data_IF_956320003549
#
_entry.id   IF_956320003549
#
_cell.length_a   1.000
_cell.length_b   1.000
_cell.length_c   1.000
_cell.angle_alpha   90.00
_cell.angle_beta   90.00
_cell.angle_gamma   90.00
#
_symmetry.space_group_name_H-M   'P 1'
#
loop_
_entity.id
_entity.type
_entity.pdbx_description
1 polymer ?
#
# COMPACT_ATOMS: atom_id res chain seq x y z
N UNK A 1 40.01 -5.90 -35.74
CA UNK A 1 39.06 -6.57 -34.58
C UNK A 1 39.65 -5.31 -33.51
N UNK A 2 38.07 -4.34 -33.32
CA UNK A 2 38.30 -3.78 -32.73
C UNK A 2 38.51 -4.59 -31.13
N UNK A 3 39.44 -4.07 -30.00
CA UNK A 3 39.80 -4.38 -28.61
C UNK A 3 38.23 -3.44 -28.16
N UNK A 4 37.77 -4.42 -27.02
CA UNK A 4 36.62 -4.22 -26.03
C UNK A 4 37.27 -4.57 -24.71
N UNK A 5 38.20 -3.53 -24.52
CA UNK A 5 38.77 -3.48 -23.12
C UNK A 5 38.46 -2.41 -22.35
N UNK A 6 37.64 -1.55 -22.03
CA UNK A 6 37.95 -0.65 -20.71
C UNK A 6 36.35 -0.13 -20.68
N UNK A 7 35.53 -1.12 -19.99
CA UNK A 7 34.69 -0.42 -18.75
C UNK A 7 35.91 -0.22 -17.48
N UNK A 8 35.79 0.62 -17.25
CA UNK A 8 36.49 1.24 -16.45
C UNK A 8 35.40 0.93 -14.94
N UNK A 9 35.61 -0.55 -14.48
CA UNK A 9 35.44 -0.52 -12.96
C UNK A 9 34.13 0.60 -12.09
N UNK A 10 33.37 -0.06 -12.08
CA UNK A 10 32.22 1.08 -11.66
C UNK A 10 33.11 0.40 -9.72
N UNK A 11 34.64 0.44 -9.28
CA UNK A 11 34.67 0.09 -8.11
C UNK A 11 34.70 1.41 -7.37
N UNK A 12 34.36 1.34 -6.19
CA UNK A 12 35.06 1.88 -4.97
C UNK A 12 33.49 3.15 -4.99
N UNK A 13 32.58 3.92 -4.53
CA UNK A 13 31.98 4.02 -4.12
C UNK A 13 31.74 3.88 -3.17
N UNK A 14 32.41 4.46 -1.71
CA UNK A 14 32.44 3.87 -0.29
C UNK A 14 31.09 4.12 0.22
N UNK A 15 30.50 3.02 0.23
CA UNK A 15 29.12 3.16 1.06
C UNK A 15 29.28 3.11 2.18
N UNK A 16 30.64 3.43 2.86
CA UNK A 16 30.37 3.77 4.55
C UNK A 16 30.05 4.89 4.76
N UNK A 17 29.63 5.05 6.20
CA UNK A 17 29.16 6.31 6.83
C UNK A 17 30.57 7.04 7.14
N UNK A 18 30.50 8.43 6.46
CA UNK A 18 31.33 9.24 6.00
C UNK A 18 32.30 9.91 7.06
N UNK A 19 33.50 9.92 7.48
CA UNK A 19 34.32 10.02 8.20
C UNK A 19 33.87 11.69 8.91
N UNK A 20 33.14 12.32 8.46
CA UNK A 20 33.07 13.69 8.83
C UNK A 20 31.76 14.33 8.06
N UNK A 21 30.78 13.61 7.59
CA UNK A 21 29.61 13.78 6.92
C UNK A 21 29.09 15.41 8.01
N UNK A 22 29.02 15.56 9.23
CA UNK A 22 28.72 16.63 9.76
C UNK A 22 29.67 17.93 9.32
N UNK A 23 31.24 17.94 9.22
CA UNK A 23 32.23 18.70 8.84
C UNK A 23 31.59 19.28 7.19
N UNK A 24 31.36 18.30 6.14
CA UNK A 24 31.14 18.49 5.16
C UNK A 24 29.57 19.40 4.96
N UNK A 25 28.05 19.01 5.84
CA UNK A 25 27.80 19.31 6.10
C UNK A 25 27.46 21.22 6.23
N UNK A 26 28.58 21.82 7.05
CA UNK A 26 29.08 22.35 7.62
C UNK A 26 29.27 23.75 6.68
N UNK A 27 30.26 22.62 5.52
CA UNK A 27 31.32 23.74 4.47
C UNK A 27 30.32 23.29 3.16
N UNK A 28 29.08 22.67 3.07
CA UNK A 28 27.79 23.31 2.31
C UNK A 28 27.30 23.67 2.41
N UNK A 29 26.94 24.74 4.19
CA UNK A 29 25.89 25.22 4.14
C UNK A 29 26.81 26.88 4.18
N UNK A 30 27.96 26.80 4.24
CA UNK A 30 28.58 28.19 4.32
C UNK A 30 29.20 28.42 2.08
N UNK A 31 29.05 27.99 1.62
CA UNK A 31 29.60 27.44 0.26
C UNK A 31 28.06 28.09 -0.27
N UNK A 32 26.39 27.44 0.06
CA UNK A 32 25.35 28.28 -0.38
C UNK A 32 25.06 29.57 -0.10
N UNK A 33 25.76 29.83 1.22
CA UNK A 33 25.95 31.62 1.73
C UNK A 33 26.37 32.23 0.93
N UNK A 34 27.43 31.66 0.65
CA UNK A 34 28.87 32.45 0.15
C UNK A 34 28.58 32.84 -1.79
N UNK A 35 27.43 31.78 -1.98
CA UNK A 35 26.98 31.74 -3.59
C UNK A 35 25.39 32.27 -3.92
N UNK A 36 25.23 32.47 -2.55
CA UNK A 36 23.70 33.24 -2.77
C UNK A 36 22.46 32.40 -3.25
N UNK A 37 22.33 30.93 -2.91
CA UNK A 37 21.77 30.08 -3.37
C UNK A 37 20.67 29.85 -2.56
N UNK A 38 19.27 30.33 -3.00
CA UNK A 38 18.35 30.51 -1.59
C UNK A 38 17.95 29.04 -1.42
N UNK A 39 17.89 28.98 0.40
CA UNK A 39 17.44 27.91 0.53
C UNK A 39 16.41 27.34 -0.19
N UNK A 40 15.75 26.00 -0.50
CA UNK A 40 15.15 25.50 -0.80
C UNK A 40 13.76 25.54 0.53
N UNK A 41 13.08 26.67 0.13
CA UNK A 41 12.54 27.44 1.20
C UNK A 41 11.31 25.96 0.95
N UNK A 42 11.12 24.99 2.73
CA UNK A 42 10.73 23.34 2.43
C UNK A 42 9.77 23.45 1.68
N UNK A 43 9.49 22.76 0.24
CA UNK A 43 8.48 22.26 -0.35
C UNK A 43 7.74 21.18 0.79
N UNK A 44 7.00 21.79 1.62
CA UNK A 44 6.46 20.58 3.02
C UNK A 44 6.09 19.80 1.64
N UNK A 45 6.14 18.54 1.92
CA UNK A 45 5.56 17.40 1.36
C UNK A 45 3.98 18.00 1.60
N UNK A 46 2.73 17.81 -0.06
CA UNK A 46 1.44 17.98 0.29
C UNK A 46 0.90 16.50 0.44
N UNK A 47 0.95 16.46 1.81
CA UNK A 47 0.34 15.43 2.41
C UNK A 47 -1.15 15.56 2.39
N UNK A 48 -1.39 16.82 2.01
CA UNK A 48 -3.40 17.28 2.12
C UNK A 48 -4.01 16.66 0.67
N UNK A 49 -3.54 16.72 -0.52
CA UNK A 49 -3.95 15.84 -1.61
C UNK A 49 -4.08 13.84 -0.88
N UNK A 50 -2.84 13.90 -0.44
CA UNK A 50 -2.92 12.22 0.02
C UNK A 50 -4.05 11.40 0.95
N UNK A 51 -4.42 12.74 1.89
CA UNK A 51 -5.75 12.60 3.27
C UNK A 51 -6.61 12.77 2.74
N UNK A 52 -7.07 13.85 1.87
CA UNK A 52 -8.54 13.94 0.80
C UNK A 52 -8.44 12.75 0.31
N UNK A 53 -7.96 12.05 -0.65
CA UNK A 53 -7.78 11.14 -1.25
C UNK A 53 -7.89 9.57 -0.24
N UNK A 54 -7.29 9.35 0.81
CA UNK A 54 -7.94 8.32 1.78
C UNK A 54 -9.15 8.42 1.94
N UNK A 55 -9.98 9.77 2.48
CA UNK A 55 -10.69 10.38 3.21
C UNK A 55 -11.93 9.94 2.49
N UNK A 56 -11.97 10.36 0.59
CA UNK A 56 -12.69 9.80 -0.15
C UNK A 56 -12.83 8.17 -0.32
N UNK A 57 -11.42 7.57 0.01
CA UNK A 57 -12.16 5.83 -0.31
C UNK A 57 -12.89 5.60 1.21
N UNK A 58 -11.89 6.08 1.78
CA UNK A 58 -12.62 5.68 3.38
C UNK A 58 -14.54 5.69 3.13
N UNK A 59 -14.53 6.84 2.82
CA UNK A 59 -16.15 7.23 2.41
C UNK A 59 -17.07 6.39 1.70
N UNK A 60 -16.50 6.24 0.59
CA UNK A 60 -16.75 5.23 -0.41
C UNK A 60 -16.92 3.84 -0.23
N UNK A 61 -15.99 3.15 0.31
CA UNK A 61 -16.05 1.92 1.31
C UNK A 61 -17.48 1.82 2.42
N UNK A 62 -17.23 2.69 3.35
CA UNK A 62 -18.51 2.51 4.25
C UNK A 62 -19.78 2.99 3.51
N UNK A 63 -19.89 3.57 2.22
CA UNK A 63 -21.13 4.05 1.81
C UNK A 63 -21.45 2.50 0.96
N UNK A 64 -20.44 1.97 0.80
CA UNK A 64 -21.00 0.74 0.12
C UNK A 64 -21.29 -0.58 0.85
N UNK A 65 -20.67 -0.60 2.17
CA UNK A 65 -20.78 -1.25 2.88
C UNK A 65 -22.63 -1.14 3.95
N UNK A 66 -22.70 -0.19 3.92
CA UNK A 66 -23.91 0.65 4.44
C UNK A 66 -25.39 0.51 3.41
N UNK A 67 -24.77 0.62 2.00
CA UNK A 67 -25.81 0.60 1.05
C UNK A 67 -25.89 -1.02 0.44
N UNK A 68 -25.58 -1.64 0.73
CA UNK A 68 -25.36 -3.06 0.14
C UNK A 68 -24.69 -4.02 1.75
N UNK A 69 -25.29 -3.72 2.77
CA UNK A 69 -25.03 -5.08 3.49
C UNK A 69 -24.87 -6.55 2.74
N UNK A 70 -23.83 -7.76 2.98
CA UNK A 70 -24.02 -8.62 2.10
C UNK A 70 -24.75 -9.68 3.13
N UNK A 71 -25.82 -10.19 2.61
CA UNK A 71 -26.52 -10.80 3.92
C UNK A 71 -26.20 -12.72 4.14
N UNK A 72 -24.67 -11.94 4.12
CA UNK A 72 -23.99 -13.22 4.80
C UNK A 72 -23.92 -13.41 6.14
N UNK A 73 -24.60 -12.74 6.96
CA UNK A 73 -24.83 -12.56 8.30
C UNK A 73 -26.35 -13.58 9.05
N UNK A 74 -27.35 -13.61 8.19
CA UNK A 74 -28.11 -14.49 8.41
C UNK A 74 -27.30 -16.41 8.28
N UNK A 75 -27.66 -16.94 9.52
CA UNK A 75 -27.32 -18.07 10.02
C UNK A 75 -27.03 -19.19 8.99
N UNK A 76 -26.89 -20.58 9.61
CA UNK A 76 -26.57 -21.56 8.64
C UNK A 76 -27.47 -22.14 7.43
N UNK A 77 -27.00 -21.86 6.18
CA UNK A 77 -28.31 -21.97 5.42
C UNK A 77 -29.67 -22.95 5.41
N UNK A 78 -30.73 -22.65 4.98
CA UNK A 78 -31.77 -23.70 5.60
C UNK A 78 -31.94 -24.87 4.68
N UNK A 79 -31.54 -25.54 5.50
CA UNK A 79 -31.52 -27.43 4.83
C UNK A 79 -32.88 -27.46 3.53
N UNK A 80 -32.84 -27.78 2.65
CA UNK A 80 -33.51 -27.82 1.48
C UNK A 80 -34.81 -29.14 2.02
N UNK A 81 -36.09 -28.47 2.58
CA UNK A 81 -36.99 -29.31 3.18
C UNK A 81 -38.52 -28.69 2.51
N UNK A 82 -39.68 -29.42 2.04
CA UNK A 82 -40.41 -28.83 0.99
C UNK A 82 -41.28 -28.20 1.22
N UNK A 83 -41.17 -26.98 1.88
CA UNK A 83 -42.07 -26.12 2.24
C UNK A 83 -41.51 -24.74 2.50
N UNK A 84 -39.82 -24.45 1.41
CA UNK A 84 -39.28 -23.21 1.58
C UNK A 84 -39.69 -22.28 0.24
N UNK A 85 -40.52 -21.28 0.33
CA UNK A 85 -40.72 -20.55 -0.74
C UNK A 85 -39.77 -19.72 -1.06
N UNK A 86 -38.95 -19.69 -2.21
CA UNK A 86 -38.11 -18.58 -2.54
C UNK A 86 -37.05 -18.58 -1.60
N UNK A 87 -35.79 -19.26 -2.11
CA UNK A 87 -34.27 -19.14 -1.62
C UNK A 87 -33.52 -19.72 -2.86
N UNK A 88 -32.39 -19.37 -3.13
CA UNK A 88 -31.70 -20.03 -4.32
C UNK A 88 -30.45 -20.75 -3.71
N UNK A 89 -30.37 -20.89 -3.15
CA UNK A 89 -28.99 -21.36 -2.10
C UNK A 89 -29.69 -22.68 -1.31
N UNK A 90 -29.50 -23.92 -1.10
CA UNK A 90 -30.14 -24.75 -0.15
C UNK A 90 -28.76 -25.59 0.18
N UNK A 91 -28.20 -26.22 1.16
CA UNK A 91 -27.71 -26.96 1.66
C UNK A 91 -28.52 -28.58 1.48
N UNK A 92 -27.59 -29.31 0.67
CA UNK A 92 -27.60 -31.01 0.61
C UNK A 92 -27.28 -31.51 2.03
N UNK A 93 -28.89 -31.88 2.98
CA UNK A 93 -28.41 -32.65 4.03
C UNK A 93 -26.91 -33.90 3.75
N UNK A 94 -26.51 -33.80 4.78
CA UNK A 94 -25.14 -35.15 4.68
C UNK A 94 -25.74 -36.33 4.76
N UNK A 95 -26.38 -37.35 3.75
CA UNK A 95 -26.06 -38.98 3.87
C UNK A 95 -26.08 -39.29 5.32
N UNK A 96 -26.75 -39.32 6.34
CA UNK A 96 -26.42 -40.28 7.74
C UNK A 96 -26.16 -41.37 6.66
N UNK A 97 -25.00 -42.50 7.15
CA UNK A 97 -25.30 -43.87 6.74
C UNK A 97 -25.99 -44.46 7.39
N UNK A 98 -27.65 -44.46 7.20
CA UNK A 98 -28.61 -45.47 8.02
C UNK A 98 -27.95 -47.27 8.11
N UNK A 99 -27.38 -47.28 9.45
CA UNK A 99 -27.36 -48.15 9.81
C UNK A 99 -28.46 -49.05 9.81
N UNK A 100 -28.34 -50.56 9.70
CA UNK A 100 -29.76 -51.37 9.32
C UNK A 100 -29.79 -51.88 10.33
#
# INVERSE_FOLDING_TARGET
>A
MSGSDLFPEEEDRPAGPVPDSAALLEEGRRFQRETGIPPLLGHRPRFLPWVLLAALLMLVSLGIEIFWPLPGRHGPLPVCGQGAVETVSCQKPAAVPSAR
#
